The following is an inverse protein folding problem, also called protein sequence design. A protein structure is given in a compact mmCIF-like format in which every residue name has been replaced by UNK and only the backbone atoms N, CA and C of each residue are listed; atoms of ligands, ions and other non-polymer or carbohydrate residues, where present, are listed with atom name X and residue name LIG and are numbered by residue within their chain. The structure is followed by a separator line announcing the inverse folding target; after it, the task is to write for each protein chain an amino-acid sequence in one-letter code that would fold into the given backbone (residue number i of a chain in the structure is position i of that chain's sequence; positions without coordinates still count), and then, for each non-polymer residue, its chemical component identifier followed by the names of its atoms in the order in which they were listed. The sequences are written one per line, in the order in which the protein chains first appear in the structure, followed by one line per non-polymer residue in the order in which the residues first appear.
data_IF_514856716766
#
_entry.id   IF_514856716766
#
_cell.length_a   1.000
_cell.length_b   1.000
_cell.length_c   1.000
_cell.angle_alpha   90.00
_cell.angle_beta   90.00
_cell.angle_gamma   90.00
#
_symmetry.space_group_name_H-M   'P 1'
#
loop_
_entity.id
_entity.type
_entity.pdbx_description
1 polymer ?
#
# COMPACT_ATOMS: atom_id res chain seq x y z
N UNK A 1 15.82 -0.11 -3.99
CA UNK A 1 15.73 -1.14 -2.77
C UNK A 1 14.58 -2.24 -3.24
N UNK A 2 15.43 -3.37 -2.44
CA UNK A 2 14.84 -4.44 -2.70
C UNK A 2 14.24 -4.67 -1.61
N UNK A 3 13.08 -4.80 -1.93
CA UNK A 3 11.71 -5.60 -0.66
C UNK A 3 12.32 -7.23 -0.75
N UNK A 4 13.20 -6.84 0.27
CA UNK A 4 13.84 -8.68 0.18
C UNK A 4 12.65 -9.40 1.56
N UNK A 5 11.92 -10.25 0.12
CA UNK A 5 11.24 -11.02 0.78
C UNK A 5 12.59 -12.37 0.82
N UNK A 6 11.69 -13.61 1.95
CA UNK A 6 12.21 -14.96 2.16
C UNK A 6 12.33 -15.80 1.08
N UNK A 7 12.96 -16.82 0.60
CA UNK A 7 13.31 -17.92 -0.26
C UNK A 7 10.94 -18.27 -1.34
N UNK A 8 11.43 -17.43 -2.64
CA UNK A 8 9.51 -17.35 -2.69
C UNK A 8 8.72 -18.87 -2.90
N UNK A 9 7.90 -18.40 -1.89
CA UNK A 9 6.66 -18.99 -1.67
C UNK A 9 6.02 -18.80 -3.27
N UNK A 10 5.25 -19.59 -4.30
CA UNK A 10 4.50 -19.52 -5.43
C UNK A 10 3.50 -18.22 -4.59
N UNK A 11 3.01 -17.18 -6.25
CA UNK A 11 2.02 -16.34 -4.94
C UNK A 11 0.60 -17.32 -5.01
N UNK A 12 -0.63 -16.31 -4.37
CA UNK A 12 -0.20 -14.91 -3.95
C UNK A 12 0.83 -14.47 -2.61
N UNK A 13 1.31 -13.77 -2.48
CA UNK A 13 2.35 -13.37 -1.56
C UNK A 13 2.07 -12.78 -0.70
N UNK A 14 2.06 -12.97 0.80
CA UNK A 14 1.93 -12.11 2.00
C UNK A 14 3.24 -10.85 1.90
N UNK A 15 2.77 -9.45 2.31
CA UNK A 15 3.52 -8.51 2.43
C UNK A 15 3.02 -7.87 3.83
N UNK A 16 4.06 -7.51 4.37
CA UNK A 16 3.75 -6.81 5.91
C UNK A 16 3.55 -5.31 5.41
N UNK A 17 2.46 -4.62 4.62
CA UNK A 17 2.22 -3.31 4.13
C UNK A 17 0.72 -2.56 4.43
N UNK A 18 0.49 -1.53 4.47
CA UNK A 18 -0.90 -0.79 4.29
C UNK A 18 -0.90 -0.60 2.79
N UNK A 19 -2.20 -0.84 2.07
CA UNK A 19 -2.29 -1.00 0.68
C UNK A 19 -3.60 0.38 0.43
N UNK A 20 -3.06 1.85 -0.16
CA UNK A 20 -4.50 2.23 -0.17
C UNK A 20 -4.90 2.40 -2.26
N UNK A 21 -6.02 2.56 -2.08
CA UNK A 21 -6.15 2.62 -3.78
C UNK A 21 -6.90 3.67 -4.54
N UNK A 22 -6.22 4.61 -5.27
CA UNK A 22 -7.06 5.95 -5.89
C UNK A 22 -7.05 5.52 -7.39
N UNK A 23 -8.29 5.53 -7.78
CA UNK A 23 -8.41 5.28 -9.14
C UNK A 23 -8.12 3.39 -9.61
N UNK A 24 -8.47 2.84 -8.83
CA UNK A 24 -8.17 1.45 -9.10
C UNK A 24 -6.28 1.34 -9.29
N UNK A 25 -5.57 2.07 -8.81
CA UNK A 25 -3.91 1.96 -8.30
C UNK A 25 -3.41 2.29 -6.99
N UNK A 26 -2.98 1.33 -6.70
CA UNK A 26 -2.70 1.17 -5.39
C UNK A 26 -1.17 1.54 -5.17
N UNK A 27 -0.71 2.38 -3.84
CA UNK A 27 0.32 2.65 -3.14
C UNK A 27 0.67 1.45 -1.69
N UNK A 28 1.23 1.18 -1.94
CA UNK A 28 2.10 0.21 -1.11
C UNK A 28 2.81 1.20 0.12
N UNK A 29 2.08 1.21 1.95
CA UNK A 29 2.94 1.73 2.21
C UNK A 29 3.87 1.05 3.18
N UNK A 30 4.98 0.81 3.33
CA UNK A 30 5.93 0.29 4.00
C UNK A 30 6.51 1.06 4.99
N UNK A 31 7.30 0.26 5.73
CA UNK A 31 8.06 0.61 6.75
C UNK A 31 7.96 -0.18 8.17
N UNK A 32 8.75 0.35 9.36
CA UNK A 32 8.81 -0.45 10.69
C UNK A 32 7.13 -0.44 11.34
N UNK A 33 7.17 -1.20 12.20
CA UNK A 33 6.21 -1.18 12.82
C UNK A 33 6.00 -0.02 13.91
N UNK A 34 4.96 0.69 14.05
CA UNK A 34 4.81 2.21 14.87
C UNK A 34 4.76 2.90 14.00
N UNK A 35 5.59 3.05 12.35
CA UNK A 35 5.84 4.34 11.58
C UNK A 35 4.64 4.97 10.93
N UNK A 36 3.34 4.83 11.55
CA UNK A 36 2.36 5.27 11.44
C UNK A 36 2.03 5.15 9.75
N UNK A 37 2.42 3.71 9.37
CA UNK A 37 1.08 3.23 8.00
C UNK A 37 -0.14 3.31 7.86
N UNK A 38 -0.83 2.59 8.74
CA UNK A 38 -2.37 2.91 8.55
C UNK A 38 -2.67 4.32 9.47
N UNK A 39 -2.16 5.19 9.99
CA UNK A 39 -2.06 6.65 10.48
C UNK A 39 -2.31 7.46 8.79
N UNK A 40 -1.22 7.49 8.03
CA UNK A 40 -1.19 7.76 6.92
C UNK A 40 -2.42 7.31 5.92
N UNK A 41 -2.70 6.37 5.87
CA UNK A 41 -3.78 5.47 4.79
C UNK A 41 -4.91 5.76 5.64
N UNK A 42 -5.10 6.59 6.75
CA UNK A 42 -6.50 6.98 7.38
C UNK A 42 -6.72 8.95 6.77
N UNK A 43 -5.27 9.14 6.99
CA UNK A 43 -5.39 10.53 6.33
C UNK A 43 -5.49 10.55 4.70
N UNK A 44 -5.10 9.93 4.23
CA UNK A 44 -5.49 9.41 2.40
C UNK A 44 -7.49 9.66 2.42
N UNK A 45 -7.14 8.53 3.48
CA UNK A 45 -9.28 8.07 2.63
C UNK A 45 -10.00 9.80 3.25
N UNK A 46 -9.22 10.22 4.60
CA UNK A 46 -10.35 11.34 4.70
C UNK A 46 -10.07 12.51 4.12
N UNK A 47 -9.16 12.01 3.01
CA UNK A 47 -9.01 13.43 1.42
C UNK A 47 -10.04 13.30 0.31
N UNK A 48 -11.33 14.06 0.50
CA UNK A 48 -11.86 14.42 -0.66
C UNK A 48 -10.87 14.56 -1.93
N UNK A 49 -12.27 14.27 -2.78
CA UNK A 49 -11.29 15.00 -4.39
C UNK A 49 -11.37 16.25 -4.58
N UNK A 50 -10.18 16.92 -5.24
CA UNK A 50 -10.57 18.34 -5.34
C UNK A 50 -9.27 18.76 -6.55
N UNK A 51 -8.72 19.81 -7.23
CA UNK A 51 -8.41 20.17 -8.16
C UNK A 51 -6.71 19.70 -8.32
N UNK A 52 -6.51 19.07 -7.37
CA UNK A 52 -4.99 18.11 -7.36
C UNK A 52 -4.96 16.34 -7.52
N UNK A 53 -6.44 16.16 -6.96
CA UNK A 53 -6.73 14.44 -6.18
C UNK A 53 -8.32 14.45 -7.21
N UNK A 54 -7.93 13.39 -8.17
CA UNK A 54 -8.97 13.06 -9.22
C UNK A 54 -10.52 12.33 -8.35
N UNK A 55 -9.99 11.28 -7.53
CA UNK A 55 -10.58 10.30 -6.82
C UNK A 55 -10.52 9.90 -5.49
N UNK A 56 -11.76 10.04 -4.53
CA UNK A 56 -11.41 9.42 -3.41
C UNK A 56 -10.40 7.88 -3.05
N UNK A 57 -9.59 8.06 -2.15
CA UNK A 57 -8.68 7.07 -1.86
C UNK A 57 -9.59 6.19 -0.97
N UNK A 58 -9.45 4.92 -1.20
CA UNK A 58 -10.10 3.54 -0.49
C UNK A 58 -8.81 2.68 0.15
N UNK A 59 -9.49 1.90 1.00
CA UNK A 59 -8.16 0.90 1.64
C UNK A 59 -8.25 -0.27 0.77
N UNK A 60 -7.02 -0.98 0.26
CA UNK A 60 -6.96 -2.18 -0.04
C UNK A 60 -6.36 -3.15 0.85
N UNK A 61 -6.06 -3.13 1.78
CA UNK A 61 -5.51 -3.56 2.91
C UNK A 61 -4.95 -2.99 4.03
N UNK A 62 -5.08 -3.47 5.33
CA UNK A 62 -4.04 -2.84 6.32
C UNK A 62 -3.10 -3.70 6.83
N UNK A 63 -1.92 -3.53 7.36
CA UNK A 63 -1.16 -4.66 7.88
C UNK A 63 -0.35 -5.39 6.93
N UNK A 64 -1.28 -6.75 6.80
CA UNK A 64 -0.75 -7.23 5.85
C UNK A 64 -1.73 -7.37 4.38
N UNK A 65 -1.20 -7.19 2.98
CA UNK A 65 -1.67 -6.93 1.68
C UNK A 65 -1.01 -8.44 1.15
N UNK A 66 -2.02 -8.87 0.63
CA UNK A 66 -1.83 -10.04 -0.38
C UNK A 66 -1.77 -9.96 -1.85
N UNK A 67 -0.31 -9.97 -2.36
CA UNK A 67 0.34 -9.45 -3.86
C UNK A 67 -0.20 -10.70 -4.77
N UNK A 68 -0.34 -10.58 -6.27
CA UNK A 68 -0.41 -11.93 -6.98
C UNK A 68 -0.53 -11.24 -8.10
N UNK A 69 0.49 -11.61 -9.27
CA UNK A 69 0.79 -11.53 -10.61
C UNK A 69 -0.62 -11.32 -11.45
N UNK A 70 -1.08 -10.58 -12.08
CA UNK A 70 -2.11 -10.66 -13.13
C UNK A 70 -1.46 -10.16 -14.73
N UNK A 71 -1.36 -10.46 -15.37
CA UNK A 71 -1.21 -9.74 -16.69
C UNK A 71 0.45 -8.77 -16.67
N UNK A 72 1.39 -9.18 -16.29
CA UNK A 72 2.45 -8.55 -16.14
C UNK A 72 2.45 -7.81 -14.86
N UNK A 73 1.40 -7.38 -13.91
CA UNK A 73 1.33 -6.74 -12.99
C UNK A 73 1.25 -7.05 -11.64
N UNK A 74 1.22 -6.34 -10.72
CA UNK A 74 0.91 -6.96 -9.09
C UNK A 74 -0.20 -6.29 -8.52
N UNK A 75 -0.90 -7.05 -8.36
CA UNK A 75 -2.63 -6.85 -8.10
C UNK A 75 -2.49 -7.11 -6.39
N UNK A 76 -3.10 -5.64 -5.17
CA UNK A 76 -3.15 -5.62 -4.26
C UNK A 76 -4.12 -6.21 -3.94
N UNK A 77 -4.61 -7.32 -2.59
CA UNK A 77 -6.09 -7.78 -1.81
C UNK A 77 -5.81 -7.51 -0.59
N UNK A 78 -6.54 -7.34 0.63
CA UNK A 78 -6.83 -7.93 1.70
C UNK A 78 -7.27 -9.48 2.39
N UNK A 79 -6.04 -10.13 3.05
CA UNK A 79 -6.80 -11.31 3.63
C UNK A 79 -8.45 -11.55 3.91
N UNK A 80 -9.07 -12.01 3.59
CA UNK A 80 -10.38 -12.43 4.28
C UNK A 80 -11.21 -11.89 5.29
N UNK A 81 -10.46 -12.07 6.37
CA UNK A 81 -9.99 -11.77 7.67
C UNK A 81 -10.46 -10.82 8.15
N UNK A 82 -9.73 -9.94 7.38
CA UNK A 82 -9.34 -8.66 7.53
C UNK A 82 -9.55 -7.01 6.96
N UNK A 83 -10.27 -7.67 5.79
CA UNK A 83 -10.76 -7.08 4.69
C UNK A 83 -11.82 -5.85 5.74
N UNK A 84 -11.31 -4.36 4.50
CA UNK A 84 -12.29 -3.31 5.17
C UNK A 84 -12.08 -2.77 6.31
N UNK A 85 -11.41 -3.18 7.48
CA UNK A 85 -10.59 -3.21 8.51
C UNK A 85 -9.52 -2.45 8.74
N UNK A 86 -9.24 -1.27 9.55
CA UNK A 86 -8.13 -0.52 10.17
C UNK A 86 -8.20 -0.51 11.39
N UNK A 87 -6.45 -0.93 12.71
CA UNK A 87 -7.00 -0.73 13.66
C UNK A 87 -6.76 1.03 13.65
N UNK A 88 -7.46 1.68 14.50
CA UNK A 88 -6.60 3.30 14.68
C UNK A 88 -6.24 3.49 16.41
N UNK A 89 -5.27 3.10 16.95
CA UNK A 89 -4.76 3.23 18.29
C UNK A 89 -5.51 4.76 18.81
N UNK A 90 -6.39 3.88 19.93
CA UNK A 90 -6.91 4.22 21.15
C UNK A 90 -8.54 4.49 20.61
N UNK A 91 -8.79 3.88 19.42
CA UNK A 91 -10.33 3.96 19.00
C UNK A 91 -10.64 2.19 18.95
N UNK A 92 -9.73 1.55 18.75
CA UNK A 92 -9.73 0.23 18.07
C UNK A 92 -9.72 -0.11 16.44
N UNK A 93 -10.56 -1.17 16.11
CA UNK A 93 -10.75 -1.49 14.97
C UNK A 93 -11.52 -1.49 14.14
N UNK A 94 -12.02 -0.29 13.08
CA UNK A 94 -12.85 0.08 12.65
C UNK A 94 -13.30 -0.16 11.13
N UNK A 95 -14.21 -0.37 10.35
CA UNK A 95 -14.75 -0.30 9.08
C UNK A 95 -15.08 0.59 8.36
N UNK A 96 -14.04 0.87 7.12
CA UNK A 96 -13.41 2.17 6.08
C UNK A 96 -14.53 1.37 4.32
N UNK A 97 -14.19 2.70 3.99
CA UNK A 97 -14.53 2.02 2.25
C UNK A 97 -13.37 1.71 1.66
N UNK A 98 -13.54 0.62 0.92
CA UNK A 98 -12.39 -0.62 0.51
C UNK A 98 -12.59 -1.20 -0.77
N UNK A 99 -11.86 -1.07 -1.43
CA UNK A 99 -11.35 -2.00 -2.60
C UNK A 99 -11.43 -3.19 -2.76
N UNK A 100 -11.85 -3.97 -3.29
CA UNK A 100 -11.89 -5.42 -3.34
C UNK A 100 -10.61 -5.41 -3.85
N UNK A 101 -9.73 -5.06 -5.25
CA UNK A 101 -8.56 -5.71 -5.23
C UNK A 101 -7.83 -4.15 -5.64
N UNK A 102 -6.33 -3.77 -6.41
CA UNK A 102 -5.83 -2.47 -6.74
C UNK A 102 -4.72 -2.61 -7.54
N UNK A 103 -3.91 -2.14 -8.48
CA UNK A 103 -3.17 -2.53 -9.50
C UNK A 103 -1.93 -1.82 -8.62
N UNK A 104 -0.69 -2.49 -8.47
CA UNK A 104 0.43 -1.86 -7.38
C UNK A 104 0.95 -0.87 -8.53
N UNK A 105 1.19 0.26 -8.61
CA UNK A 105 1.67 1.37 -8.88
C UNK A 105 2.81 2.13 -8.20
N UNK A 106 2.76 2.18 -6.87
CA UNK A 106 3.25 3.13 -6.02
C UNK A 106 3.98 2.30 -5.12
N UNK A 107 5.18 2.65 -4.48
CA UNK A 107 5.84 1.95 -2.59
C UNK A 107 6.42 3.69 -2.01
N UNK A 108 5.17 3.47 -1.21
CA UNK A 108 5.70 4.29 -0.35
C UNK A 108 6.63 3.91 0.97
N UNK A 109 7.51 4.02 1.22
CA UNK A 109 8.72 4.32 2.52
C UNK A 109 8.35 4.70 3.60
N UNK A 110 7.96 4.65 5.02
CA UNK A 110 8.43 5.55 5.76
C UNK A 110 9.97 5.24 6.53
N UNK A 111 10.68 4.81 6.20
CA UNK A 111 11.97 4.34 6.41
C UNK A 111 12.76 5.90 6.43
N UNK A 112 12.07 6.17 5.07
CA UNK A 112 13.37 7.14 4.17
C UNK A 112 13.13 8.31 4.94
N UNK A 113 13.87 8.64 5.53
CA UNK A 113 13.95 10.33 6.75
C UNK A 113 14.56 11.37 5.70
N UNK A 114 15.58 10.99 4.48
CA UNK A 114 16.02 12.50 4.04
C UNK A 114 15.52 11.99 2.47
N UNK A 115 14.45 12.22 1.24
CA UNK A 115 14.51 12.77 0.52
C UNK A 115 14.97 13.91 -0.45
N UNK A 116 15.76 13.85 -1.27
CA UNK A 116 16.04 14.74 -2.14
C UNK A 116 14.82 15.71 -2.43
N UNK A 117 14.68 16.91 -2.14
CA UNK A 117 13.90 17.77 -2.69
C UNK A 117 13.68 17.51 -4.39
N UNK A 118 13.84 17.38 -5.10
CA UNK A 118 13.76 16.65 -6.47
C UNK A 118 13.93 15.63 -6.81
N UNK A 119 13.38 14.61 -6.93
CA UNK A 119 13.24 13.50 -6.96
C UNK A 119 14.19 13.39 -8.39
N UNK A 120 15.20 12.30 -8.19
CA UNK A 120 15.90 11.80 -9.68
C UNK A 120 15.62 11.41 -10.57
N UNK A 121 15.47 11.59 -12.04
CA UNK A 121 15.60 11.22 -13.20
C UNK A 121 16.19 9.95 -13.61
N UNK A 122 15.76 8.72 -13.74
CA UNK A 122 14.62 8.01 -13.66
C UNK A 122 14.06 8.23 -12.26
N UNK A 123 12.28 8.21 -11.58
CA UNK A 123 12.62 7.73 -11.03
C UNK A 123 12.94 6.20 -9.92
N UNK A 124 13.51 6.30 -8.55
CA UNK A 124 13.80 4.98 -8.45
C UNK A 124 12.83 4.01 -8.42
N UNK A 125 13.23 2.50 -8.58
CA UNK A 125 12.80 1.49 -8.75
C UNK A 125 12.68 0.64 -7.38
N UNK A 126 11.39 -0.10 -7.03
CA UNK A 126 11.25 -1.49 -5.77
C UNK A 126 10.83 -2.29 -6.85
N UNK A 127 12.01 -3.63 -6.62
CA UNK A 127 11.25 -4.91 -7.22
C UNK A 127 10.64 -5.56 -5.84
N UNK A 128 9.99 -6.33 -6.06
CA UNK A 128 8.78 -6.82 -5.27
C UNK A 128 8.26 -8.17 -5.75
N UNK A 129 8.93 -9.11 -5.21
CA UNK A 129 8.74 -10.90 -6.17
C UNK A 129 9.13 -10.92 -7.28
N UNK A 130 10.06 -10.60 -7.85
CA UNK A 130 10.60 -10.49 -9.41
C UNK A 130 10.17 -9.34 -10.39
N UNK A 131 9.16 -8.00 -10.12
CA UNK A 131 8.02 -7.38 -10.55
C UNK A 131 9.00 -6.18 -10.12
N UNK A 132 9.14 -5.06 -11.12
CA UNK A 132 9.69 -4.07 -11.11
C UNK A 132 8.53 -2.69 -11.22
#
# INVERSE_FOLDING_TARGET
MDIRVSEPSPPPWLLHATAISLGGFAALIVGPSGSGKSDLALRCLAEAPNGLIAHAATLVADDQTILAPRDGRLIATAPASISGRIEVRGLGIVTVPTAREATVALVVDLRVHLAERLPPEPLPRTDIFGHS
#
